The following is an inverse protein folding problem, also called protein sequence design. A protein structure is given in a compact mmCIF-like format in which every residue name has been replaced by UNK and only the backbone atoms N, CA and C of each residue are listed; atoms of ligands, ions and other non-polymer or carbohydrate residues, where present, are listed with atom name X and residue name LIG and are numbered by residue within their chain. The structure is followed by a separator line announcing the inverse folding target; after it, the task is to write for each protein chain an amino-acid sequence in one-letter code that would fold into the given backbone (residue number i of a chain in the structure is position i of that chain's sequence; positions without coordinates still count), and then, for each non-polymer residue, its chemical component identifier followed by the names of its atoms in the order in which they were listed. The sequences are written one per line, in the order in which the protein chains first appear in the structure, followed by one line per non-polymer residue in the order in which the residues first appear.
data_IF_863763603829
#
_entry.id   IF_863763603829
#
_cell.length_a   1.000
_cell.length_b   1.000
_cell.length_c   1.000
_cell.angle_alpha   90.00
_cell.angle_beta   90.00
_cell.angle_gamma   90.00
#
_symmetry.space_group_name_H-M   'P 1'
#
loop_
_entity.id
_entity.type
_entity.pdbx_description
1 polymer ?
#
# COMPACT_ATOMS: atom_id res chain seq x y z
N UNK A 1 0.28 3.26 0.67
CA UNK A 1 -0.62 4.26 1.59
C UNK A 1 -1.58 5.22 0.36
N UNK A 2 -1.49 5.07 -0.36
CA UNK A 2 -2.88 5.74 -1.71
C UNK A 2 -4.10 4.82 -1.32
N UNK A 3 -3.90 3.68 -0.82
CA UNK A 3 -5.44 2.94 -1.00
C UNK A 3 -5.84 3.66 0.36
N UNK A 4 -5.17 3.93 1.53
CA UNK A 4 -6.11 4.93 2.81
C UNK A 4 -6.23 5.72 2.21
N UNK A 5 -5.50 6.88 1.70
CA UNK A 5 -5.79 8.15 1.43
C UNK A 5 -6.66 8.65 0.56
N UNK A 6 -7.09 7.66 -0.01
CA UNK A 6 -7.58 7.89 -1.06
C UNK A 6 -9.61 7.35 -0.94
N UNK A 7 -9.14 6.48 -0.27
CA UNK A 7 -9.99 5.60 0.70
C UNK A 7 -10.75 6.57 1.91
N UNK A 8 -10.26 7.48 2.36
CA UNK A 8 -10.57 8.58 3.17
C UNK A 8 -11.51 9.66 2.47
N UNK A 9 -10.42 10.09 1.18
CA UNK A 9 -11.49 11.44 0.72
C UNK A 9 -12.61 10.65 0.23
N UNK A 10 -13.03 9.55 -0.39
CA UNK A 10 -14.14 8.72 -0.59
C UNK A 10 -15.21 8.64 0.38
N UNK A 11 -14.78 8.27 1.46
CA UNK A 11 -15.82 8.18 2.88
C UNK A 11 -16.34 9.62 3.26
N UNK A 12 -15.13 10.53 3.01
CA UNK A 12 -15.31 11.77 3.32
C UNK A 12 -16.42 12.55 2.64
N UNK A 13 -16.90 12.02 0.97
CA UNK A 13 -16.99 12.29 0.23
C UNK A 13 -16.77 13.41 -0.66
N UNK A 14 -15.66 14.22 -0.63
CA UNK A 14 -14.64 15.18 -1.28
C UNK A 14 -14.34 14.35 -2.33
N UNK A 15 -14.42 13.23 -2.82
CA UNK A 15 -14.55 12.75 -3.96
C UNK A 15 -15.29 11.74 -4.49
N UNK A 16 -15.90 11.23 -6.09
CA UNK A 16 -17.18 10.16 -6.56
C UNK A 16 -16.17 9.08 -6.46
N UNK A 17 -16.98 8.15 -6.56
CA UNK A 17 -16.36 6.81 -6.49
C UNK A 17 -15.60 6.15 -7.99
N UNK A 18 -16.05 7.10 -8.45
CA UNK A 18 -15.32 7.01 -10.34
C UNK A 18 -13.75 7.48 -10.18
N UNK A 19 -13.76 8.82 -9.13
CA UNK A 19 -12.06 9.33 -8.98
C UNK A 19 -11.72 7.96 -8.15
N UNK A 20 -11.98 7.43 -7.28
CA UNK A 20 -11.45 6.47 -5.94
C UNK A 20 -11.06 5.76 -7.08
N UNK A 21 -11.99 4.60 -7.96
CA UNK A 21 -11.73 3.61 -8.81
C UNK A 21 -10.47 4.26 -9.50
N UNK A 22 -10.86 5.71 -10.94
CA UNK A 22 -9.91 6.13 -11.32
C UNK A 22 -8.67 5.63 -11.04
N UNK A 23 -8.04 6.66 -9.56
CA UNK A 23 -6.78 6.52 -8.95
C UNK A 23 -6.13 5.61 -8.54
N UNK A 24 -7.02 4.23 -8.57
CA UNK A 24 -6.53 2.55 -7.70
C UNK A 24 -5.90 2.54 -9.17
N UNK A 25 -7.14 2.69 -10.09
CA UNK A 25 -6.19 1.77 -11.48
C UNK A 25 -5.12 2.49 -12.19
N UNK A 26 -5.29 3.39 -12.40
CA UNK A 26 -4.36 4.23 -12.66
C UNK A 26 -2.68 4.16 -11.76
N UNK A 27 -2.64 4.54 -10.82
CA UNK A 27 -1.64 4.04 -9.33
C UNK A 27 -1.01 3.25 -9.32
N UNK A 28 -2.13 1.74 -9.41
CA UNK A 28 -1.76 0.94 -9.89
C UNK A 28 -1.03 0.23 -11.38
N UNK A 29 -1.58 0.88 -12.33
CA UNK A 29 -0.82 0.73 -13.57
C UNK A 29 0.59 1.39 -13.45
N UNK A 30 0.50 2.35 -13.02
CA UNK A 30 2.15 3.09 -13.31
C UNK A 30 2.59 2.65 -12.31
N UNK A 31 2.22 1.72 -11.24
CA UNK A 31 3.41 0.99 -10.28
C UNK A 31 3.65 0.23 -10.87
N UNK A 32 3.01 -0.93 -11.28
CA UNK A 32 3.02 -1.97 -12.26
C UNK A 32 4.34 -1.78 -13.34
N UNK A 33 3.90 -0.84 -14.39
CA UNK A 33 5.25 -0.33 -15.56
C UNK A 33 6.55 -0.11 -14.44
N UNK A 34 6.41 1.01 -13.64
CA UNK A 34 7.50 1.14 -13.17
C UNK A 34 8.41 0.08 -12.17
N UNK A 35 7.85 -0.68 -11.80
CA UNK A 35 8.38 -1.83 -10.98
C UNK A 35 9.06 -2.84 -12.04
N UNK A 36 8.27 -3.40 -13.12
CA UNK A 36 8.68 -3.92 -14.54
C UNK A 36 9.83 -3.53 -14.82
N UNK A 37 10.14 -2.08 -15.54
CA UNK A 37 11.15 -1.38 -16.03
C UNK A 37 12.27 -1.65 -14.85
N UNK A 38 12.10 -1.04 -13.53
CA UNK A 38 13.16 -1.76 -12.54
C UNK A 38 13.86 -3.23 -12.62
N UNK A 39 12.53 -3.83 -12.89
CA UNK A 39 13.33 -5.68 -12.71
C UNK A 39 13.96 -5.87 -13.82
N UNK A 40 13.64 -5.18 -15.13
CA UNK A 40 14.18 -5.71 -16.13
C UNK A 40 15.47 -5.02 -16.87
N UNK A 41 15.63 -3.44 -16.72
CA UNK A 41 16.42 -3.00 -16.88
C UNK A 41 17.44 -2.91 -15.84
N UNK A 42 17.36 -3.04 -14.68
CA UNK A 42 18.47 -2.82 -13.24
C UNK A 42 18.26 -4.26 -12.54
N UNK A 43 17.52 -4.87 -13.04
CA UNK A 43 17.15 -6.47 -11.98
C UNK A 43 18.12 -7.09 -13.45
N UNK A 44 17.62 -7.34 -14.16
CA UNK A 44 18.17 -8.17 -15.07
C UNK A 44 19.19 -7.70 -16.21
N UNK A 45 19.22 -6.53 -16.95
CA UNK A 45 19.89 -6.36 -17.91
C UNK A 45 20.97 -6.14 -17.14
N UNK A 46 21.34 -4.88 -15.84
CA UNK A 46 22.47 -4.77 -15.18
C UNK A 46 22.76 -6.21 -14.22
N UNK A 47 22.28 -6.67 -13.89
CA UNK A 47 22.24 -8.08 -13.12
C UNK A 47 22.00 -7.69 -11.76
N UNK A 48 21.48 -6.78 -10.88
CA UNK A 48 21.57 -6.82 -9.83
C UNK A 48 20.61 -7.74 -9.00
N UNK A 49 19.93 -8.37 -10.10
CA UNK A 49 18.98 -9.46 -9.73
C UNK A 49 19.58 -10.84 -9.81
N UNK A 50 20.83 -10.76 -10.28
CA UNK A 50 20.98 -12.11 -11.05
C UNK A 50 22.76 -12.64 -10.30
N UNK A 51 23.21 -13.50 -10.95
CA UNK A 51 24.62 -13.87 -9.95
C UNK A 51 24.37 -13.98 -8.81
N UNK A 52 25.26 -13.49 -7.91
CA UNK A 52 25.37 -13.86 -6.34
C UNK A 52 23.97 -13.39 -5.55
N UNK A 53 22.89 -12.84 -6.56
CA UNK A 53 21.86 -12.67 -5.84
C UNK A 53 20.80 -13.56 -6.40
N UNK A 54 21.00 -13.84 -7.36
CA UNK A 54 19.97 -15.03 -8.24
C UNK A 54 18.97 -15.54 -7.57
N UNK A 55 19.61 -16.79 -6.29
CA UNK A 55 19.42 -17.64 -5.41
C UNK A 55 18.52 -16.82 -4.33
N UNK A 56 18.41 -15.80 -4.32
CA UNK A 56 17.80 -14.74 -3.29
C UNK A 56 17.01 -14.15 -3.70
N UNK A 57 16.77 -14.04 -5.19
CA UNK A 57 15.69 -13.32 -6.12
C UNK A 57 14.30 -14.54 -5.52
N UNK A 58 15.10 -15.69 -6.70
CA UNK A 58 14.15 -16.82 -6.38
C UNK A 58 13.59 -17.30 -5.35
N UNK A 59 14.50 -17.39 -4.54
CA UNK A 59 13.68 -17.90 -3.37
C UNK A 59 12.44 -17.08 -2.51
N UNK A 60 12.73 -15.42 -2.79
CA UNK A 60 11.70 -14.64 -2.56
C UNK A 60 10.62 -14.58 -3.15
N UNK A 61 10.67 -14.61 -4.58
CA UNK A 61 9.69 -14.79 -5.29
C UNK A 61 9.09 -16.35 -5.18
N UNK A 62 9.14 -17.70 -5.03
CA UNK A 62 8.67 -18.41 -4.50
C UNK A 62 8.17 -18.25 -3.48
N UNK A 63 8.43 -17.99 -2.22
CA UNK A 63 7.81 -17.76 -1.23
C UNK A 63 6.80 -16.88 -1.49
N UNK A 64 6.39 -16.16 -2.28
CA UNK A 64 5.61 -14.97 -2.69
C UNK A 64 4.14 -16.00 -3.61
N UNK A 65 4.70 -16.96 -4.60
CA UNK A 65 3.96 -17.49 -5.19
C UNK A 65 3.33 -19.11 -4.23
N UNK A 66 3.94 -19.27 -3.70
CA UNK A 66 3.30 -20.83 -2.66
C UNK A 66 2.46 -20.04 -1.94
N UNK A 67 2.00 -19.29 -1.64
CA UNK A 67 0.66 -19.34 -0.65
C UNK A 67 -0.71 -19.41 -1.31
N UNK A 68 -1.12 -20.25 -1.09
CA UNK A 68 -2.86 -20.57 -1.12
C UNK A 68 -3.35 -18.75 -1.57
N UNK A 69 -4.50 -18.75 -2.72
CA UNK A 69 -5.00 -17.90 -2.91
C UNK A 69 -5.67 -16.67 -1.30
N UNK A 70 -6.17 -17.83 -0.18
CA UNK A 70 -6.26 -17.28 0.57
C UNK A 70 -5.12 -16.83 1.38
N UNK A 71 -4.26 -17.17 1.64
CA UNK A 71 -3.21 -16.90 2.38
C UNK A 71 -2.62 -15.43 1.83
N UNK A 72 -2.12 -15.42 0.33
CA UNK A 72 -2.24 -14.56 0.03
C UNK A 72 -2.78 -13.42 0.13
N UNK A 73 -3.98 -13.00 0.18
CA UNK A 73 -5.11 -12.20 0.70
C UNK A 73 -5.16 -11.63 2.01
N UNK A 74 -5.35 -12.46 2.71
CA UNK A 74 -5.12 -12.47 4.31
C UNK A 74 -3.19 -11.74 4.77
N UNK A 75 -2.78 -12.42 4.15
CA UNK A 75 -1.39 -11.61 4.26
C UNK A 75 -1.00 -10.48 3.59
N UNK A 76 -1.80 -9.92 2.54
CA UNK A 76 -1.86 -8.42 2.29
C UNK A 76 -2.56 -7.78 2.70
N UNK A 77 -3.57 -8.41 3.65
CA UNK A 77 -4.48 -7.83 4.37
C UNK A 77 -3.55 -7.08 5.71
N UNK A 78 -2.85 -7.65 6.71
CA UNK A 78 -1.92 -7.31 7.46
C UNK A 78 -0.89 -6.37 6.56
N UNK A 79 -0.17 -7.15 5.79
CA UNK A 79 1.10 -5.93 4.81
C UNK A 79 0.48 -4.59 4.85
N UNK A 80 -0.56 -4.27 3.94
CA UNK A 80 -0.81 -2.77 3.70
C UNK A 80 -1.76 -1.98 4.73
N UNK A 81 -1.99 -3.10 6.24
CA UNK A 81 -2.54 -2.16 7.17
C UNK A 81 -1.23 -1.72 7.74
N UNK A 82 0.00 -2.38 7.98
CA UNK A 82 1.35 -1.87 8.45
C UNK A 82 1.89 -0.51 7.64
N UNK A 83 1.56 -0.52 6.40
CA UNK A 83 1.95 0.42 5.16
C UNK A 83 1.02 1.48 5.44
N UNK A 84 -0.01 1.25 5.65
CA UNK A 84 -0.58 2.64 5.84
C UNK A 84 -1.07 3.50 7.28
N UNK A 85 -0.86 1.98 8.20
CA UNK A 85 -0.28 2.83 9.72
C UNK A 85 1.18 3.86 9.34
N UNK A 86 2.15 3.42 9.11
CA UNK A 86 3.46 3.76 8.76
C UNK A 86 3.45 5.64 7.96
N UNK A 87 2.51 5.56 6.99
CA UNK A 87 2.01 6.76 6.08
C UNK A 87 1.39 7.69 7.14
N UNK A 88 0.32 6.75 7.99
CA UNK A 88 -0.66 7.54 9.31
C UNK A 88 0.51 8.64 10.39
N UNK A 89 1.58 7.74 10.60
CA UNK A 89 2.10 7.92 12.01
C UNK A 89 3.35 8.97 11.39
N UNK A 90 3.77 9.05 10.53
CA UNK A 90 4.25 10.45 9.10
C UNK A 90 3.44 11.60 9.20
N UNK A 91 2.65 11.13 9.40
CA UNK A 91 1.43 12.41 9.36
C UNK A 91 1.29 13.16 10.66
N UNK A 92 1.40 11.90 11.05
CA UNK A 92 1.59 13.13 12.48
C UNK A 92 2.46 13.54 13.58
N UNK A 93 3.62 13.46 12.84
CA UNK A 93 4.71 13.57 13.06
C UNK A 93 5.35 15.48 12.23
N UNK A 94 5.57 16.25 13.43
CA UNK A 94 6.36 17.10 12.89
C UNK A 94 7.90 17.46 12.74
N UNK A 95 8.11 16.50 13.45
CA UNK A 95 9.17 16.17 13.49
C UNK A 95 10.34 15.42 11.68
N UNK A 96 11.36 15.70 11.47
CA UNK A 96 11.52 14.93 10.34
C UNK A 96 12.41 13.41 11.09
N UNK A 97 12.86 13.27 11.66
CA UNK A 97 13.05 12.26 13.00
C UNK A 97 12.04 11.39 13.01
N UNK A 98 10.99 11.76 13.50
CA UNK A 98 9.22 10.97 14.22
C UNK A 98 8.88 10.28 12.92
N UNK A 99 8.69 11.50 11.83
CA UNK A 99 8.58 10.66 10.20
C UNK A 99 9.38 9.28 9.50
N UNK A 100 10.37 9.60 9.74
CA UNK A 100 11.49 8.44 9.17
C UNK A 100 11.27 7.24 10.76
N UNK A 101 11.09 7.23 11.80
CA UNK A 101 10.78 6.02 12.49
C UNK A 101 9.49 6.06 12.66
N UNK A 102 8.53 6.71 12.28
CA UNK A 102 6.91 6.38 11.97
C UNK A 102 6.79 5.46 11.19
N UNK A 103 7.76 5.70 9.73
CA UNK A 103 7.76 4.63 8.46
C UNK A 103 8.65 3.56 8.61
N UNK A 104 9.61 4.03 9.04
CA UNK A 104 10.95 2.78 9.46
C UNK A 104 10.20 1.29 9.97
N UNK A 105 9.49 1.80 10.98
CA UNK A 105 9.15 0.16 12.35
C UNK A 105 7.98 -0.46 11.00
N UNK A 106 7.19 0.20 10.90
CA UNK A 106 6.32 -0.69 10.30
C UNK A 106 6.55 -1.47 8.86
N UNK A 107 7.37 -0.46 8.17
CA UNK A 107 7.91 -1.34 7.04
C UNK A 107 8.91 -2.19 6.93
N UNK A 108 9.86 -2.03 7.43
CA UNK A 108 10.75 -3.01 8.13
C UNK A 108 9.53 -4.52 8.97
N UNK A 109 8.76 -4.40 9.51
CA UNK A 109 7.83 -5.37 10.53
C UNK A 109 7.50 -5.95 9.04
N UNK A 110 6.76 -5.67 8.33
CA UNK A 110 6.08 -6.16 6.92
C UNK A 110 7.22 -7.36 5.75
N UNK A 111 8.01 -6.24 6.03
CA UNK A 111 9.20 -6.72 5.29
C UNK A 111 10.00 -8.70 5.92
N UNK A 112 10.11 -8.08 7.24
CA UNK A 112 10.42 -9.11 7.90
C UNK A 112 9.85 -10.44 7.94
N UNK A 113 8.92 -10.31 8.13
CA UNK A 113 7.09 -11.38 8.13
C UNK A 113 7.25 -11.95 6.95
N UNK A 114 7.93 -11.09 5.87
CA UNK A 114 7.63 -11.70 4.58
C UNK A 114 6.35 -11.39 4.15
N UNK A 115 5.42 -10.67 4.45
CA UNK A 115 3.64 -10.27 4.19
C UNK A 115 3.56 -9.69 2.85
N UNK A 116 2.36 -10.19 1.76
CA UNK A 116 2.31 -9.78 0.82
C UNK A 116 1.92 -8.38 0.17
N UNK A 117 3.16 -7.48 -0.42
CA UNK A 117 2.78 -6.55 -0.97
C UNK A 117 2.76 -6.15 -2.16
N UNK A 118 1.18 -5.83 -2.81
CA UNK A 118 1.56 -5.77 -4.09
C UNK A 118 2.72 -5.19 -5.29
N UNK A 119 3.02 -4.30 -4.59
CA UNK A 119 3.68 -2.94 -5.41
C UNK A 119 5.06 -4.16 -5.68
N UNK A 120 5.74 -4.70 -4.38
CA UNK A 120 7.05 -4.91 -4.19
C UNK A 120 6.76 -6.57 -5.05
N UNK A 121 5.87 -7.36 -4.93
CA UNK A 121 5.49 -8.49 -6.05
C UNK A 121 5.81 -8.13 -7.19
N UNK A 122 5.30 -6.98 -7.60
CA UNK A 122 5.43 -6.24 -9.02
C UNK A 122 7.00 -6.10 -9.25
N UNK A 123 7.65 -6.21 -8.55
CA UNK A 123 9.07 -6.20 -8.56
C UNK A 123 9.93 -7.22 -8.54
N UNK A 124 9.46 -8.38 -7.42
CA UNK A 124 10.22 -9.47 -6.72
C UNK A 124 9.81 -10.24 -8.27
N UNK A 125 8.57 -10.54 -8.69
CA UNK A 125 8.12 -11.82 -8.72
C UNK A 125 8.66 -11.34 -10.57
N UNK A 126 8.22 -10.86 -11.55
CA UNK A 126 8.98 -9.91 -12.92
C UNK A 126 10.35 -10.19 -12.69
N UNK A 127 11.59 -10.11 -11.69
CA UNK A 127 12.74 -10.18 -11.50
C UNK A 127 13.08 -11.40 -11.81
N UNK A 128 12.42 -12.63 -10.84
CA UNK A 128 12.35 -13.99 -11.19
C UNK A 128 11.92 -14.21 -12.70
N UNK A 129 11.01 -13.78 -13.21
CA UNK A 129 10.36 -14.20 -14.65
C UNK A 129 11.49 -14.22 -15.51
N UNK A 130 11.85 -12.85 -15.41
CA UNK A 130 12.86 -12.14 -16.75
C UNK A 130 14.52 -13.71 -16.11
N UNK A 131 14.91 -13.77 -14.96
CA UNK A 131 16.29 -14.53 -14.88
C UNK A 131 15.63 -16.37 -15.28
N UNK A 132 13.95 -16.24 -15.97
CA UNK A 132 13.51 -17.45 -16.64
C UNK A 132 13.39 -18.37 -15.29
N UNK A 133 12.84 -18.69 -13.91
CA UNK A 133 12.65 -19.23 -13.29
C UNK A 133 10.81 -19.37 -12.52
N UNK A 134 10.34 -18.31 -13.17
CA UNK A 134 8.53 -18.29 -12.42
C UNK A 134 7.95 -17.67 -14.17
N UNK A 135 7.12 -17.92 -14.81
CA UNK A 135 5.90 -17.78 -15.72
C UNK A 135 4.84 -16.48 -15.38
N UNK A 136 4.60 -15.54 -16.34
CA UNK A 136 3.65 -14.42 -16.13
C UNK A 136 2.31 -14.78 -15.94
N UNK A 137 1.72 -16.61 -15.73
CA UNK A 137 0.72 -16.52 -15.56
C UNK A 137 0.81 -17.18 -14.44
N UNK A 138 2.09 -17.91 -13.47
CA UNK A 138 1.79 -17.61 -11.91
C UNK A 138 1.60 -16.54 -11.44
N UNK A 139 2.47 -15.55 -11.77
CA UNK A 139 2.06 -14.03 -11.06
C UNK A 139 0.45 -13.60 -11.40
N UNK A 140 0.49 -13.40 -12.45
CA UNK A 140 -1.26 -12.70 -12.05
C UNK A 140 -2.49 -13.09 -11.08
N UNK A 141 -2.35 -14.30 -10.70
CA UNK A 141 -3.74 -14.69 -9.73
C UNK A 141 -2.85 -14.31 -8.65
N UNK A 142 -1.64 -14.61 -8.19
CA UNK A 142 -0.80 -13.29 -6.84
C UNK A 142 -1.56 -11.57 -6.87
N UNK A 143 -1.13 -11.52 -7.96
CA UNK A 143 -1.23 -9.97 -8.06
C UNK A 143 -2.82 -9.46 -7.74
N UNK A 144 -3.82 -10.78 -8.45
CA UNK A 144 -5.27 -10.44 -8.03
C UNK A 144 -5.73 -10.31 -6.19
N UNK A 145 -5.21 -11.53 -5.67
CA UNK A 145 -5.23 -11.79 -4.33
C UNK A 145 -4.47 -10.55 -3.58
N UNK A 146 -3.16 -10.39 -3.82
CA UNK A 146 -2.36 -9.16 -3.22
C UNK A 146 -3.14 -8.10 -3.31
N UNK A 147 -3.75 -7.86 -4.22
CA UNK A 147 -4.06 -6.06 -4.72
C UNK A 147 -5.57 -5.84 -3.78
N UNK A 148 -6.43 -6.74 -3.58
CA UNK A 148 -7.63 -7.10 -3.11
C UNK A 148 -7.29 -6.83 -1.50
N UNK A 149 -6.70 -7.74 -1.16
CA UNK A 149 -6.09 -7.91 0.44
C UNK A 149 -5.39 -6.80 0.84
N UNK A 150 -4.41 -6.17 -0.20
CA UNK A 150 -3.97 -4.66 0.62
C UNK A 150 -4.88 -3.85 0.01
N UNK A 151 -5.81 -3.24 -1.08
CA UNK A 151 -7.52 -2.48 -0.62
C UNK A 151 -7.99 -2.82 0.73
N UNK A 152 -8.27 -3.77 0.80
CA UNK A 152 -9.00 -3.95 1.75
C UNK A 152 -8.47 -3.65 3.16
N UNK A 153 -6.98 -4.32 3.74
CA UNK A 153 -5.93 -3.89 4.62
C UNK A 153 -6.41 -2.41 4.70
N UNK A 154 -5.78 -1.26 3.70
CA UNK A 154 -5.61 -0.02 3.61
C UNK A 154 -7.55 0.53 3.75
N UNK A 155 -8.41 0.08 3.26
CA UNK A 155 -9.28 0.79 3.51
C UNK A 155 -9.97 0.04 4.49
N UNK A 156 -10.35 -1.31 5.25
CA UNK A 156 -11.21 -1.18 6.42
C UNK A 156 -10.28 -1.26 7.57
N UNK A 157 -9.22 -1.42 7.42
CA UNK A 157 -8.46 -1.47 8.65
C UNK A 157 -7.71 -0.26 9.17
N UNK A 158 -7.81 1.04 7.93
CA UNK A 158 -6.80 1.78 8.31
C UNK A 158 -8.02 2.92 8.12
N UNK A 159 -8.36 3.25 7.19
CA UNK A 159 -9.13 4.99 6.10
C UNK A 159 -10.21 4.42 7.15
N UNK A 160 -10.99 3.43 7.72
CA UNK A 160 -12.41 3.35 8.25
C UNK A 160 -12.57 3.45 9.25
N UNK A 161 -11.37 3.00 10.52
CA UNK A 161 -11.50 3.29 11.77
C UNK A 161 -10.84 4.39 12.26
N UNK A 162 -10.16 5.12 11.08
CA UNK A 162 -9.63 6.94 11.87
C UNK A 162 -11.01 7.76 11.49
N UNK A 163 -11.54 7.48 10.07
CA UNK A 163 -12.91 7.94 9.72
C UNK A 163 -13.55 8.28 10.53
N UNK A 164 -14.32 7.15 10.98
CA UNK A 164 -15.10 6.85 12.21
C UNK A 164 -14.42 8.03 13.65
N UNK A 165 -13.32 7.32 13.90
CA UNK A 165 -13.01 8.48 15.02
C UNK A 165 -13.03 9.61 15.22
N UNK A 166 -12.45 10.42 14.17
CA UNK A 166 -12.41 11.25 13.86
C UNK A 166 -13.44 12.45 13.24
N UNK A 167 -14.21 11.83 12.17
CA UNK A 167 -15.09 12.52 11.88
C UNK A 167 -16.75 12.75 12.58
N UNK A 168 -16.02 12.73 13.76
CA UNK A 168 -17.27 13.55 14.75
C UNK A 168 -17.83 14.71 14.76
N UNK A 169 -19.21 14.33 14.31
CA UNK A 169 -19.47 16.02 13.40
C UNK A 169 -19.55 16.57 15.23
N UNK A 170 -18.66 17.92 15.67
CA UNK A 170 -18.96 18.98 16.49
C UNK A 170 -20.12 19.03 17.29
N UNK A 171 -20.56 18.68 18.33
CA UNK A 171 -21.87 18.76 19.31
C UNK A 171 -22.35 20.09 18.61
N UNK A 172 -23.87 20.23 18.66
CA UNK A 172 -24.64 21.38 18.04
C UNK A 172 -24.15 22.25 19.13
N UNK A 173 -23.79 22.35 20.14
CA UNK A 173 -23.21 23.60 20.44
C UNK A 173 -21.98 23.89 20.32
N UNK A 174 -21.32 23.53 19.59
CA UNK A 174 -19.83 23.79 19.28
C UNK A 174 -19.76 24.72 18.03
N UNK A 175 -20.80 24.23 17.21
CA UNK A 175 -20.90 24.49 15.61
C UNK A 175 -21.57 26.00 15.78
N UNK A 176 -22.64 26.12 16.72
CA UNK A 176 -22.86 27.57 17.06
C UNK A 176 -22.17 28.64 17.77
N UNK A 177 -21.14 28.48 18.63
CA UNK A 177 -19.94 29.29 19.09
C UNK A 177 -19.59 28.87 18.12
N UNK A 178 -18.88 28.18 16.63
CA UNK A 178 -18.04 28.56 15.94
C UNK A 178 -18.48 29.61 14.83
N UNK A 179 -19.43 29.40 14.65
CA UNK A 179 -20.34 30.41 13.57
C UNK A 179 -20.48 31.72 14.17
N UNK A 180 -20.98 31.98 15.54
CA UNK A 180 -21.09 33.46 16.14
C UNK A 180 -19.71 34.12 16.60
N UNK A 181 -18.77 32.88 16.55
CA UNK A 181 -17.51 33.64 16.62
C UNK A 181 -16.59 34.48 15.01
N UNK A 182 -17.26 33.39 14.15
CA UNK A 182 -17.28 33.97 12.56
C UNK A 182 -17.83 34.98 12.10
N UNK A 183 -19.20 35.41 12.54
CA UNK A 183 -19.62 36.47 12.16
C UNK A 183 -19.04 37.81 13.08
N UNK A 184 -19.06 37.31 14.37
CA UNK A 184 -18.20 38.83 14.71
C UNK A 184 -16.49 39.56 14.45
N UNK A 185 -15.89 38.17 13.31
CA UNK A 185 -15.00 38.82 12.92
C UNK A 185 -14.81 38.92 11.60
N UNK A 186 -16.09 39.07 10.93
CA UNK A 186 -16.26 39.41 9.49
C UNK A 186 -16.91 41.35 9.10
#
# INVERSE_FOLDING_TARGET
GNMMTVSMAWLQKKITLFYFIRNLVIVTFSNFIGAVFVAYFFGHIVGLTEGAFLAKTISIAQAKLQDTPLQAFISAIGCNWLVCLAVWLSMGSKEFIGKIIGIWFPVMTFVAIGFQHVVANMFVIPAAIFAGHFTWAEYFPNFIFVFFGNLVGGMLFVALPYFISYNKKLPAHQEKTEMKNKSLSA
#
